data_IF_728091944327
#
_entry.id   IF_728091944327
#
_cell.length_a   1.000
_cell.length_b   1.000
_cell.length_c   1.000
_cell.angle_alpha   90.00
_cell.angle_beta   90.00
_cell.angle_gamma   90.00
#
_symmetry.space_group_name_H-M   'P 1'
#
loop_
_entity.id
_entity.type
_entity.pdbx_description
1 polymer ?
#
# COMPACT_ATOMS: atom_id res chain seq x y z
N UNK A 1 -30.38 35.82 -12.97
CA UNK A 1 -30.32 35.41 -11.16
C UNK A 1 -28.70 35.31 -10.74
N UNK A 2 -28.33 36.23 -9.66
CA UNK A 2 -26.61 36.16 -9.68
C UNK A 2 -27.06 34.92 -9.07
N UNK A 3 -25.66 33.75 -8.71
CA UNK A 3 -25.64 33.33 -7.76
C UNK A 3 -25.18 33.20 -6.91
N UNK A 4 -25.23 32.77 -5.50
CA UNK A 4 -24.27 33.11 -4.06
C UNK A 4 -23.26 32.78 -3.70
N UNK A 5 -22.33 33.47 -2.87
CA UNK A 5 -20.93 33.11 -2.24
C UNK A 5 -21.14 31.51 -2.11
N UNK A 6 -22.21 31.20 -1.70
CA UNK A 6 -21.92 29.20 -1.60
C UNK A 6 -21.87 28.68 -1.98
N UNK A 7 -22.72 28.75 -3.55
CA UNK A 7 -22.90 28.00 -4.85
C UNK A 7 -21.20 28.26 -5.71
N UNK A 8 -21.04 29.64 -5.60
CA UNK A 8 -19.73 29.52 -6.41
C UNK A 8 -18.39 29.04 -5.35
N UNK A 9 -18.40 29.25 -4.25
CA UNK A 9 -17.35 28.01 -3.57
C UNK A 9 -17.46 27.21 -3.76
N UNK A 10 -18.50 26.09 -3.72
CA UNK A 10 -19.15 24.47 -4.20
C UNK A 10 -18.61 24.54 -5.30
N UNK A 11 -18.69 25.45 -6.55
CA UNK A 11 -18.00 25.27 -7.77
C UNK A 11 -17.02 25.14 -7.99
N UNK A 12 -15.93 26.36 -7.48
CA UNK A 12 -14.37 26.55 -7.20
C UNK A 12 -14.31 24.71 -6.64
N UNK A 13 -14.71 24.28 -5.41
CA UNK A 13 -14.59 23.18 -4.95
C UNK A 13 -14.51 22.12 -6.00
N UNK A 14 -15.56 21.89 -6.52
CA UNK A 14 -15.42 20.87 -7.42
C UNK A 14 -14.71 20.84 -8.74
N UNK A 15 -13.96 21.94 -9.54
CA UNK A 15 -13.71 22.13 -10.01
C UNK A 15 -11.68 22.16 -10.07
N UNK A 16 -11.83 22.52 -8.56
CA UNK A 16 -10.35 21.77 -8.63
C UNK A 16 -10.23 20.22 -7.95
N UNK A 17 -11.43 19.96 -7.63
CA UNK A 17 -11.10 18.07 -7.44
C UNK A 17 -11.04 17.65 -9.06
N UNK A 18 -11.46 18.27 -9.87
CA UNK A 18 -11.68 18.21 -11.46
C UNK A 18 -9.90 18.32 -12.35
N UNK A 19 -9.50 19.37 -12.02
CA UNK A 19 -8.58 19.63 -12.30
C UNK A 19 -7.14 19.46 -11.69
N UNK A 20 -7.11 19.05 -10.56
CA UNK A 20 -6.43 18.57 -9.97
C UNK A 20 -6.41 16.71 -10.45
N UNK A 21 -7.43 16.08 -11.24
CA UNK A 21 -7.71 15.32 -11.07
C UNK A 21 -8.32 14.17 -9.29
N UNK A 22 -8.70 13.51 -9.07
CA UNK A 22 -8.93 12.82 -7.50
C UNK A 22 -7.41 11.98 -7.63
N UNK A 23 -6.35 13.06 -6.68
CA UNK A 23 -5.05 12.68 -6.51
C UNK A 23 -4.77 10.82 -6.13
N UNK A 24 -5.76 10.40 -6.12
CA UNK A 24 -5.93 8.80 -6.02
C UNK A 24 -5.30 8.33 -7.22
N UNK A 25 -5.59 9.07 -8.70
CA UNK A 25 -5.44 8.58 -10.21
C UNK A 25 -3.99 9.18 -10.96
N UNK A 26 -3.35 9.67 -10.01
CA UNK A 26 -1.75 10.41 -9.94
C UNK A 26 -0.89 8.55 -9.26
N UNK A 27 -0.34 7.62 -10.22
CA UNK A 27 0.39 6.51 -9.88
C UNK A 27 1.45 6.77 -8.53
N UNK A 28 1.35 6.19 -7.49
CA UNK A 28 2.57 6.83 -6.56
C UNK A 28 2.94 5.32 -6.21
N UNK A 29 4.50 5.28 -5.75
CA UNK A 29 5.38 4.20 -5.17
C UNK A 29 4.74 3.54 -4.16
N UNK A 30 4.58 2.39 -4.04
CA UNK A 30 4.46 1.87 -2.69
C UNK A 30 5.51 1.70 -1.54
N UNK A 31 5.73 1.93 -0.72
CA UNK A 31 6.86 2.24 0.78
C UNK A 31 6.58 0.32 1.26
N UNK A 32 8.22 -0.04 1.40
CA UNK A 32 8.21 -1.02 1.88
C UNK A 32 8.65 -0.55 3.15
N UNK A 33 7.69 -1.22 4.03
CA UNK A 33 7.75 -1.97 5.21
C UNK A 33 8.71 -2.92 5.33
N UNK A 34 9.68 -3.41 6.79
CA UNK A 34 10.33 -4.68 7.65
C UNK A 34 10.00 -4.65 8.79
N UNK A 35 10.15 -5.61 9.17
CA UNK A 35 9.64 -5.72 10.66
C UNK A 35 10.46 -7.83 10.85
N UNK A 36 10.38 -7.67 12.09
CA UNK A 36 10.09 -9.14 12.46
C UNK A 36 8.59 -9.29 13.59
N UNK A 37 8.17 -10.78 13.15
CA UNK A 37 7.17 -11.33 13.77
C UNK A 37 7.52 -12.41 14.29
N UNK A 38 6.85 -12.72 15.69
CA UNK A 38 6.98 -14.31 16.70
C UNK A 38 6.35 -15.37 15.84
N UNK A 39 6.74 -16.38 15.03
CA UNK A 39 5.91 -17.38 14.93
C UNK A 39 6.00 -18.58 15.31
N UNK A 40 4.81 -19.25 15.79
CA UNK A 40 4.69 -20.36 16.55
C UNK A 40 5.49 -21.71 14.95
N UNK A 41 6.62 -22.44 15.49
CA UNK A 41 6.75 -23.70 14.34
C UNK A 41 6.18 -24.44 15.79
N UNK A 42 4.88 -25.20 14.46
CA UNK A 42 4.42 -26.71 14.95
C UNK A 42 5.60 -27.89 14.70
N UNK A 43 6.78 -28.70 15.79
CA UNK A 43 7.21 -29.81 15.41
C UNK A 43 6.95 -31.02 15.29
N UNK A 44 5.55 -31.23 15.29
CA UNK A 44 4.80 -32.49 15.78
C UNK A 44 4.88 -33.00 17.27
N UNK A 45 5.64 -34.20 17.30
CA UNK A 45 5.40 -34.24 19.22
C UNK A 45 7.11 -33.92 19.92
N UNK A 46 7.78 -33.19 18.53
CA UNK A 46 9.01 -32.48 19.58
C UNK A 46 8.52 -31.07 19.70
N UNK A 47 9.20 -30.63 21.39
CA UNK A 47 8.92 -29.40 21.89
C UNK A 47 8.94 -27.98 20.37
N UNK A 48 7.92 -27.60 20.33
CA UNK A 48 7.50 -26.50 20.04
C UNK A 48 8.76 -24.96 20.08
N UNK A 49 8.89 -24.52 18.60
CA UNK A 49 9.63 -23.43 19.25
C UNK A 49 9.23 -22.05 18.59
N UNK A 50 9.90 -21.05 19.37
CA UNK A 50 9.16 -19.95 18.78
C UNK A 50 10.39 -18.95 18.20
N UNK A 51 10.12 -18.78 16.33
CA UNK A 51 11.02 -18.22 15.85
C UNK A 51 11.16 -16.80 15.68
N UNK A 52 11.87 -15.40 14.86
CA UNK A 52 11.69 -14.43 14.68
C UNK A 52 11.97 -14.22 13.36
N UNK A 53 10.71 -14.58 12.26
CA UNK A 53 10.49 -14.35 10.99
C UNK A 53 10.88 -12.61 10.74
N UNK A 54 11.38 -12.07 9.73
CA UNK A 54 11.40 -11.10 8.84
C UNK A 54 10.68 -10.78 8.37
N UNK A 55 9.44 -10.21 8.76
CA UNK A 55 8.44 -9.86 7.29
C UNK A 55 9.26 -8.62 6.39
N UNK A 56 8.69 -8.48 5.34
CA UNK A 56 8.44 -7.19 4.46
C UNK A 56 7.43 -7.11 3.59
N UNK A 57 7.26 -6.23 3.51
CA UNK A 57 5.49 -5.78 3.02
C UNK A 57 5.66 -4.58 2.12
N UNK A 58 4.93 -4.36 1.43
CA UNK A 58 4.34 -2.79 0.66
C UNK A 58 3.17 -2.63 1.09
N UNK A 59 3.04 -1.15 1.27
CA UNK A 59 2.39 -0.51 1.98
C UNK A 59 2.05 0.54 0.97
N UNK A 60 0.61 0.92 1.07
CA UNK A 60 0.06 2.31 0.17
C UNK A 60 1.15 3.53 0.89
N UNK A 61 1.33 4.38 0.15
CA UNK A 61 1.95 5.88 0.42
C UNK A 61 1.45 6.58 1.07
N UNK A 62 -0.38 6.78 1.08
CA UNK A 62 -1.27 7.28 1.49
C UNK A 62 -1.86 6.98 2.67
N UNK A 63 -2.27 5.72 2.91
CA UNK A 63 -2.68 5.35 4.17
C UNK A 63 -2.34 4.44 5.24
N UNK A 64 -0.99 3.57 4.34
CA UNK A 64 -0.20 2.36 4.78
C UNK A 64 -0.47 1.12 4.64
N UNK A 65 -2.06 0.81 4.42
CA UNK A 65 -2.46 -0.20 3.87
C UNK A 65 -1.66 -1.13 2.60
N UNK A 66 -2.13 -2.75 3.50
CA UNK A 66 -1.07 -3.71 2.73
C UNK A 66 -1.53 -3.83 1.32
N UNK A 67 -0.53 -3.81 0.34
CA UNK A 67 -0.47 -3.28 -1.10
C UNK A 67 0.06 -4.97 -2.28
N UNK A 68 1.10 -5.39 -1.32
CA UNK A 68 2.11 -6.29 -1.86
C UNK A 68 3.31 -6.93 -1.11
N UNK A 69 3.46 -7.84 -1.49
CA UNK A 69 4.46 -8.87 -0.13
C UNK A 69 5.92 -8.81 -0.97
N UNK A 70 6.91 -8.58 -0.28
CA UNK A 70 8.45 -9.05 -0.77
C UNK A 70 8.79 -10.32 0.02
N UNK A 71 8.18 -11.37 -0.71
CA UNK A 71 9.22 -12.72 -0.04
C UNK A 71 10.60 -13.12 0.11
N UNK A 72 10.88 -13.51 0.93
CA UNK A 72 12.46 -13.77 1.19
C UNK A 72 12.44 -15.87 1.43
N UNK A 73 12.33 -16.32 0.08
CA UNK A 73 11.85 -17.53 0.21
C UNK A 73 13.94 -18.45 -0.04
N UNK A 74 14.77 -17.98 0.02
CA UNK A 74 15.94 -18.21 0.07
C UNK A 74 16.71 -16.52 0.12
N UNK A 75 18.03 -16.96 1.04
CA UNK A 75 18.04 -15.37 1.30
C UNK A 75 18.64 -14.24 0.40
N UNK A 76 18.99 -15.07 -0.71
CA UNK A 76 19.64 -14.77 -1.66
C UNK A 76 18.53 -13.80 -3.34
N UNK A 77 17.65 -14.47 -2.90
CA UNK A 77 16.39 -14.02 -4.37
C UNK A 77 14.87 -13.44 -3.22
N UNK A 78 15.15 -12.25 -3.09
CA UNK A 78 13.90 -11.29 -2.61
C UNK A 78 12.49 -11.93 -4.44
N UNK A 79 11.54 -11.92 -4.04
CA UNK A 79 10.87 -12.07 -5.23
C UNK A 79 9.37 -10.77 -4.15
N UNK A 80 9.13 -9.99 -5.47
CA UNK A 80 7.85 -8.94 -5.07
C UNK A 80 6.22 -9.68 -5.26
N UNK A 81 5.12 -10.35 -4.67
CA UNK A 81 4.38 -11.04 -5.01
C UNK A 81 2.81 -9.79 -4.66
N UNK A 82 1.76 -10.41 -5.07
CA UNK A 82 0.55 -9.85 -4.58
C UNK A 82 0.61 -7.91 -4.93
N UNK A 83 1.42 -7.96 -5.92
CA UNK A 83 1.58 -6.23 -6.32
C UNK A 83 0.25 -6.12 -7.02
N UNK A 84 -0.54 -5.06 -5.91
CA UNK A 84 -1.93 -4.76 -6.29
C UNK A 84 -1.83 -3.41 -7.70
N UNK A 85 -2.25 -2.88 -8.40
CA UNK A 85 -2.34 -1.55 -9.34
C UNK A 85 -3.07 -0.35 -8.21
N UNK A 86 -4.19 -1.08 -7.64
CA UNK A 86 -4.79 0.49 -6.66
C UNK A 86 -4.65 0.21 -5.03
N UNK A 87 -4.51 0.53 -4.31
CA UNK A 87 -4.97 0.50 -3.18
C UNK A 87 -6.33 0.12 -2.73
N UNK A 88 -6.77 -0.97 -1.86
CA UNK A 88 -7.98 -1.52 -1.49
C UNK A 88 -8.51 -0.72 -0.90
N UNK A 89 -7.58 0.16 0.10
CA UNK A 89 -8.11 0.68 1.51
C UNK A 89 -8.72 2.30 0.94
N UNK A 90 -7.86 3.14 0.52
CA UNK A 90 -8.18 4.51 0.12
C UNK A 90 -8.14 4.07 -1.95
N UNK A 91 -8.11 3.69 -2.45
CA UNK A 91 -8.17 3.41 -3.83
C UNK A 91 -7.07 4.26 -4.32
N UNK A 92 -5.53 4.54 -3.79
CA UNK A 92 -4.58 5.16 -4.64
C UNK A 92 -3.99 4.11 -5.83
N UNK A 93 -4.15 4.81 -6.41
CA UNK A 93 -3.03 3.97 -8.10
C UNK A 93 -1.58 3.87 -7.68
N UNK A 94 -1.04 2.86 -7.76
CA UNK A 94 -0.17 2.49 -7.27
C UNK A 94 1.22 2.01 -8.72
N UNK A 95 2.22 2.67 -8.62
CA UNK A 95 3.76 2.36 -9.28
C UNK A 95 4.53 1.42 -9.14
N UNK A 96 4.22 0.26 -9.66
CA UNK A 96 5.77 -0.55 -9.61
C UNK A 96 6.82 -0.77 -10.58
N UNK A 97 7.26 0.22 -10.92
CA UNK A 97 7.76 0.59 -12.66
C UNK A 97 9.56 -0.06 -11.91
N UNK A 98 10.04 0.67 -10.67
CA UNK A 98 11.06 0.71 -10.24
C UNK A 98 11.09 -1.03 -9.30
N UNK A 99 10.43 -1.69 -9.22
CA UNK A 99 10.24 -2.75 -8.16
C UNK A 99 10.51 -4.39 -9.10
N UNK A 100 11.18 -5.23 -9.47
CA UNK A 100 11.60 -5.80 -10.30
C UNK A 100 11.05 -6.91 -9.44
#
# INVERSE_FOLDING_TARGET
>A
MKKTDEQLRQEVAEIRRFVDGDSRDVAMKPVLKTGKSIIHCNKGDQPHEWKFEKWQDWCCPVCGWFVGQRYNATQDKHHDQRKCNYCNECGQKLDWSDVK
#
